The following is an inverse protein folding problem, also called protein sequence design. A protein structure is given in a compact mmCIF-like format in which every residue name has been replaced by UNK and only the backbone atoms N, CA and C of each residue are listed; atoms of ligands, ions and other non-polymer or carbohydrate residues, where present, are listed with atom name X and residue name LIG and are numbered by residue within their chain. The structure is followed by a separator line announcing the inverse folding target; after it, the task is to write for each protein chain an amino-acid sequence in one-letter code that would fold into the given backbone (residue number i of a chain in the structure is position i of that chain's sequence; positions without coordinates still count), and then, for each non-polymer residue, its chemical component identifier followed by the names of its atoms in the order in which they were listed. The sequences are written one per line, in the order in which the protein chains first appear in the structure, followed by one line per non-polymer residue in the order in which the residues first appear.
data_IF_508297506328
#
_entry.id   IF_508297506328
#
_cell.length_a   1.000
_cell.length_b   1.000
_cell.length_c   1.000
_cell.angle_alpha   90.00
_cell.angle_beta   90.00
_cell.angle_gamma   90.00
#
_symmetry.space_group_name_H-M   'P 1'
#
loop_
_entity.id
_entity.type
_entity.pdbx_description
1 polymer ?
#
# COMPACT_ATOMS: atom_id res chain seq x y z
N UNK A 1 -30.67 -24.86 5.85
CA UNK A 1 -30.35 -23.67 4.88
C UNK A 1 -30.80 -22.46 5.53
N UNK A 2 -30.34 -22.31 6.79
CA UNK A 2 -30.26 -21.13 7.46
C UNK A 2 -29.66 -19.69 6.76
N UNK A 3 -29.81 -18.74 5.80
CA UNK A 3 -29.43 -17.96 5.60
C UNK A 3 -28.82 -17.32 6.50
N UNK A 4 -27.46 -16.91 7.09
CA UNK A 4 -26.79 -16.84 8.15
C UNK A 4 -26.82 -15.11 8.47
N UNK A 5 -26.57 -14.68 9.41
CA UNK A 5 -26.98 -13.01 9.75
C UNK A 5 -25.65 -12.14 9.19
N UNK A 6 -25.49 -12.59 7.95
CA UNK A 6 -24.80 -12.00 7.06
C UNK A 6 -25.36 -10.20 7.27
N UNK A 7 -26.75 -10.39 7.24
CA UNK A 7 -27.24 -8.62 7.18
C UNK A 7 -27.40 -8.12 8.31
N UNK A 8 -27.22 -8.84 9.56
CA UNK A 8 -26.90 -7.83 10.52
C UNK A 8 -25.33 -7.54 10.84
N UNK A 9 -24.62 -8.04 10.24
CA UNK A 9 -23.03 -7.90 10.31
C UNK A 9 -23.01 -6.94 9.62
N UNK A 10 -23.91 -6.56 8.37
CA UNK A 10 -23.28 -5.56 7.46
C UNK A 10 -23.98 -4.42 8.26
N UNK A 11 -25.53 -4.25 8.39
CA UNK A 11 -25.98 -3.39 8.99
C UNK A 11 -25.02 -2.72 10.48
N UNK A 12 -24.59 -3.29 10.85
CA UNK A 12 -23.83 -2.88 12.17
C UNK A 12 -22.75 -2.32 11.86
N UNK A 13 -22.34 -2.57 10.49
CA UNK A 13 -21.26 -2.09 9.67
C UNK A 13 -21.11 -1.15 9.11
N UNK A 14 -22.07 -0.81 8.68
CA UNK A 14 -22.45 0.56 8.15
C UNK A 14 -22.55 1.19 9.16
N UNK A 15 -23.44 0.41 10.39
CA UNK A 15 -24.00 2.16 11.14
C UNK A 15 -22.13 2.27 11.90
N UNK A 16 -21.50 1.41 12.59
CA UNK A 16 -20.23 1.51 13.01
C UNK A 16 -19.63 2.97 11.99
N UNK A 17 -19.43 2.14 10.44
CA UNK A 17 -18.56 2.96 9.54
C UNK A 17 -19.52 4.78 9.60
N UNK A 18 -20.63 4.80 9.52
CA UNK A 18 -21.53 6.10 9.84
C UNK A 18 -21.43 6.17 11.23
N UNK A 19 -20.98 6.35 12.19
CA UNK A 19 -20.87 6.74 13.56
C UNK A 19 -19.20 6.78 13.84
N UNK A 20 -18.18 6.68 12.89
CA UNK A 20 -16.76 7.19 12.66
C UNK A 20 -16.68 9.16 12.24
N UNK A 21 -18.10 9.32 11.64
CA UNK A 21 -18.00 10.56 10.64
C UNK A 21 -18.65 11.89 12.23
N UNK A 22 -19.45 11.06 13.07
CA UNK A 22 -20.16 11.61 13.77
C UNK A 22 -20.05 12.39 15.31
N UNK A 23 -18.91 13.52 15.28
CA UNK A 23 -18.43 13.96 16.49
C UNK A 23 -19.21 14.28 17.79
N UNK A 24 -20.33 13.81 18.22
CA UNK A 24 -21.13 14.21 19.14
C UNK A 24 -21.27 12.99 19.45
N UNK A 25 -21.57 12.98 21.10
CA UNK A 25 -22.00 12.26 22.30
C UNK A 25 -23.13 11.68 21.63
N UNK A 26 -23.00 10.08 21.44
CA UNK A 26 -22.27 8.76 22.06
C UNK A 26 -21.64 8.35 20.94
N UNK A 27 -21.58 8.81 19.91
CA UNK A 27 -20.95 7.95 18.88
C UNK A 27 -19.77 7.55 19.10
N UNK A 28 -18.62 8.77 19.63
CA UNK A 28 -17.28 8.82 19.89
C UNK A 28 -17.13 6.98 21.05
N UNK A 29 -17.91 7.01 22.31
CA UNK A 29 -18.01 6.27 22.83
C UNK A 29 -18.29 5.00 22.73
N UNK A 30 -19.37 4.86 21.86
CA UNK A 30 -19.64 3.43 20.87
C UNK A 30 -18.54 2.60 20.14
N UNK A 31 -17.52 3.64 19.57
CA UNK A 31 -16.73 3.09 18.66
C UNK A 31 -15.43 3.00 19.78
N UNK A 32 -15.24 3.51 20.50
CA UNK A 32 -14.32 2.67 21.66
C UNK A 32 -14.53 1.24 22.38
N UNK A 33 -15.57 1.32 22.80
CA UNK A 33 -16.60 0.38 23.19
C UNK A 33 -15.89 -1.16 21.85
N UNK A 34 -16.38 -0.64 20.73
CA UNK A 34 -16.48 -1.31 19.36
C UNK A 34 -15.03 -2.34 19.30
N UNK A 35 -13.74 -0.83 19.53
CA UNK A 35 -12.26 -1.18 19.62
C UNK A 35 -12.45 -2.07 20.94
N UNK A 36 -13.14 -1.90 21.89
CA UNK A 36 -12.23 -2.82 22.84
C UNK A 36 -12.83 -4.03 23.15
N UNK A 37 -13.75 -4.58 22.55
CA UNK A 37 -14.79 -5.59 21.90
C UNK A 37 -13.98 -6.33 20.42
N UNK A 38 -13.04 -5.35 19.19
CA UNK A 38 -12.49 -6.31 18.38
C UNK A 38 -11.18 -7.02 18.89
N UNK A 39 -10.59 -5.98 19.74
CA UNK A 39 -9.33 -6.60 20.74
C UNK A 39 -9.24 -7.89 21.60
N UNK A 40 -10.40 -8.01 21.92
CA UNK A 40 -10.87 -8.99 22.84
C UNK A 40 -11.17 -10.16 21.91
N UNK A 41 -11.79 -10.30 21.20
CA UNK A 41 -12.13 -11.10 19.67
C UNK A 41 -11.24 -11.71 19.21
N UNK A 42 -10.45 -10.81 18.67
CA UNK A 42 -9.36 -10.82 18.03
C UNK A 42 -8.29 -11.90 18.32
N UNK A 43 -8.24 -11.50 19.95
CA UNK A 43 -7.00 -12.34 20.84
C UNK A 43 -7.88 -13.73 20.93
N UNK A 44 -8.91 -14.01 21.24
CA UNK A 44 -9.78 -15.48 20.68
C UNK A 44 -9.56 -16.10 19.61
N UNK A 45 -9.78 -15.30 18.59
CA UNK A 45 -9.88 -15.55 17.17
C UNK A 45 -8.54 -15.89 16.36
N UNK A 46 -7.17 -15.32 17.14
CA UNK A 46 -6.19 -15.39 17.27
C UNK A 46 -5.82 -16.74 17.69
N UNK A 47 -6.05 -17.17 18.66
CA UNK A 47 -5.51 -18.63 19.27
C UNK A 47 -6.46 -19.64 18.67
N UNK A 48 -7.38 -19.59 18.36
CA UNK A 48 -8.46 -20.65 16.98
C UNK A 48 -7.45 -20.47 16.05
N UNK A 49 -7.20 -19.14 15.05
CA UNK A 49 -6.58 -19.41 13.83
C UNK A 49 -4.93 -20.25 14.16
N UNK A 50 -4.30 -19.97 15.63
CA UNK A 50 -3.34 -21.14 15.57
C UNK A 50 -2.98 -22.16 15.87
N UNK A 51 -4.03 -22.42 16.43
CA UNK A 51 -4.51 -24.20 16.91
C UNK A 51 -5.04 -24.54 15.32
N UNK A 52 -5.72 -24.09 14.39
CA UNK A 52 -5.86 -24.27 12.97
C UNK A 52 -4.80 -24.56 12.01
N UNK A 53 -4.01 -23.91 12.24
CA UNK A 53 -2.90 -23.30 11.54
C UNK A 53 -1.92 -24.81 11.41
N UNK A 54 -1.65 -24.94 12.74
CA UNK A 54 -0.73 -25.24 13.43
C UNK A 54 -1.42 -27.17 13.40
N UNK A 55 -2.48 -27.37 13.64
CA UNK A 55 -3.27 -28.87 12.92
C UNK A 55 -3.36 -29.11 12.25
N UNK A 56 -3.37 -28.11 11.08
CA UNK A 56 -3.63 -28.54 9.54
C UNK A 56 -2.27 -28.74 8.98
N UNK A 57 -1.05 -28.26 9.62
CA UNK A 57 -0.21 -28.73 9.50
C UNK A 57 0.69 -30.02 9.44
N UNK A 58 0.41 -30.69 10.90
CA UNK A 58 0.63 -31.30 11.52
C UNK A 58 0.12 -32.81 10.73
N UNK A 59 -1.24 -32.11 10.86
CA UNK A 59 -1.81 -33.29 9.80
C UNK A 59 -1.24 -33.65 8.22
N UNK A 60 -0.88 -32.72 7.94
CA UNK A 60 -0.52 -32.79 6.24
C UNK A 60 0.86 -32.95 6.81
N UNK A 61 2.03 -33.19 7.64
CA UNK A 61 3.05 -33.74 7.47
C UNK A 61 3.21 -35.26 8.00
N UNK A 62 1.81 -35.65 8.49
CA UNK A 62 1.76 -36.99 9.29
C UNK A 62 1.13 -37.90 8.12
N UNK A 63 0.43 -36.92 6.96
CA UNK A 63 0.26 -37.62 5.55
C UNK A 63 1.30 -37.46 4.76
N UNK A 64 2.51 -36.81 4.92
CA UNK A 64 3.38 -37.10 3.72
C UNK A 64 3.28 -35.97 2.88
N UNK A 65 2.34 -35.27 2.61
CA UNK A 65 1.89 -33.94 2.15
C UNK A 65 2.53 -32.88 2.07
N UNK A 66 2.97 -32.23 0.89
CA UNK A 66 4.12 -30.94 0.74
C UNK A 66 4.79 -31.05 2.03
N UNK A 67 5.76 -31.76 2.55
CA UNK A 67 6.72 -31.66 3.34
C UNK A 67 7.73 -30.90 3.59
N UNK A 68 8.04 -30.45 2.65
CA UNK A 68 8.86 -28.77 2.71
C UNK A 68 8.16 -28.01 3.47
N UNK A 69 7.12 -27.56 2.44
CA UNK A 69 6.25 -25.97 2.87
C UNK A 69 5.45 -26.34 4.38
N UNK A 70 4.99 -27.25 4.82
CA UNK A 70 4.44 -27.41 5.94
C UNK A 70 5.63 -27.54 7.37
N UNK A 71 6.87 -28.09 6.72
CA UNK A 71 7.84 -27.99 7.99
C UNK A 71 8.55 -27.24 8.27
N UNK A 72 8.88 -26.04 6.79
CA UNK A 72 9.10 -24.85 6.58
C UNK A 72 8.06 -23.62 7.97
N UNK A 73 7.13 -24.22 7.43
CA UNK A 73 6.27 -22.82 8.33
C UNK A 73 6.01 -23.58 9.93
N UNK A 74 5.64 -24.99 10.18
CA UNK A 74 6.10 -25.51 11.92
C UNK A 74 7.17 -24.81 12.71
N UNK A 75 8.41 -25.08 11.53
CA UNK A 75 9.83 -24.74 12.26
C UNK A 75 9.55 -22.70 12.22
N UNK A 76 9.48 -22.19 11.30
CA UNK A 76 9.34 -20.68 11.31
C UNK A 76 8.81 -20.75 12.40
N UNK A 77 7.54 -20.86 12.73
CA UNK A 77 6.25 -20.37 13.83
C UNK A 77 6.76 -20.76 15.00
N UNK A 78 7.64 -21.67 15.36
CA UNK A 78 7.51 -22.27 16.70
C UNK A 78 8.96 -21.42 17.12
N UNK A 79 9.84 -21.16 15.53
CA UNK A 79 11.33 -20.93 16.01
C UNK A 79 11.09 -18.92 16.14
N UNK A 80 9.93 -18.67 15.68
CA UNK A 80 9.72 -16.92 15.81
C UNK A 80 8.89 -16.86 17.08
N UNK A 81 8.03 -18.02 17.36
CA UNK A 81 7.19 -17.84 19.15
C UNK A 81 8.79 -17.71 20.31
N UNK A 82 9.70 -18.66 19.93
CA UNK A 82 10.79 -18.89 20.67
C UNK A 82 11.52 -17.73 21.07
N UNK A 83 11.84 -17.30 19.67
CA UNK A 83 12.79 -16.49 19.75
C UNK A 83 12.21 -14.80 20.52
N UNK A 84 11.15 -14.19 19.83
CA UNK A 84 10.51 -13.49 20.67
C UNK A 84 9.97 -13.69 22.24
N UNK A 85 10.09 -14.81 22.65
CA UNK A 85 9.82 -14.94 24.20
C UNK A 85 11.50 -15.13 25.05
N UNK A 86 12.16 -15.43 24.27
CA UNK A 86 13.45 -14.68 24.66
C UNK A 86 13.93 -13.51 24.60
N UNK A 87 13.85 -13.05 23.71
CA UNK A 87 14.11 -11.31 22.91
C UNK A 87 13.50 -10.82 24.57
N UNK A 88 11.94 -11.19 24.84
CA UNK A 88 10.80 -10.69 26.08
C UNK A 88 11.76 -10.65 27.43
N UNK A 89 12.02 -11.71 27.92
CA UNK A 89 12.89 -12.27 28.55
C UNK A 89 13.86 -11.36 28.99
N UNK A 90 15.07 -11.54 27.79
CA UNK A 90 16.88 -10.84 27.88
C UNK A 90 16.36 -9.53 27.86
N UNK A 91 15.53 -9.03 26.81
CA UNK A 91 15.33 -7.58 26.86
C UNK A 91 14.85 -6.54 27.07
N UNK A 92 13.64 -7.49 27.75
CA UNK A 92 12.23 -6.20 28.14
C UNK A 92 11.24 -6.59 26.95
N UNK A 93 11.61 -6.67 25.64
CA UNK A 93 10.52 -6.75 24.59
C UNK A 93 11.17 -7.29 23.37
N UNK A 94 10.18 -8.04 22.47
CA UNK A 94 10.90 -8.26 21.35
C UNK A 94 11.00 -6.91 20.49
N UNK A 95 10.59 -5.91 20.38
CA UNK A 95 10.63 -4.82 19.69
C UNK A 95 11.31 -3.77 20.54
N UNK A 96 12.63 -3.93 21.35
CA UNK A 96 13.44 -3.37 22.00
C UNK A 96 14.49 -3.01 21.37
N UNK A 97 14.96 -1.74 21.23
CA UNK A 97 16.46 -1.46 20.25
C UNK A 97 17.56 -2.21 20.19
N UNK A 98 17.69 -2.84 21.11
CA UNK A 98 18.79 -4.04 21.64
C UNK A 98 18.17 -5.16 21.19
N UNK A 99 16.78 -5.27 21.00
CA UNK A 99 16.41 -6.66 21.05
C UNK A 99 16.90 -7.54 19.66
N UNK A 100 17.27 -8.85 19.84
CA UNK A 100 17.61 -9.69 18.48
C UNK A 100 16.53 -10.15 17.78
N UNK A 101 15.59 -9.39 18.55
CA UNK A 101 13.93 -10.01 17.57
C UNK A 101 13.61 -9.07 16.70
N UNK A 102 14.36 -7.84 16.44
CA UNK A 102 13.93 -6.68 15.59
C UNK A 102 15.01 -7.22 14.32
N UNK A 103 16.42 -8.22 14.38
CA UNK A 103 16.75 -8.59 13.24
C UNK A 103 16.07 -9.46 12.60
N UNK A 104 15.00 -10.33 13.08
CA UNK A 104 14.41 -11.08 12.67
C UNK A 104 13.68 -10.81 11.63
N UNK A 105 13.09 -9.26 12.06
CA UNK A 105 11.55 -8.82 11.88
C UNK A 105 12.23 -7.78 10.79
N UNK A 106 13.27 -7.02 10.63
CA UNK A 106 14.39 -6.10 9.83
C UNK A 106 14.93 -7.07 8.66
N UNK A 107 15.38 -8.30 8.49
CA UNK A 107 15.63 -9.01 7.54
C UNK A 107 15.14 -10.54 7.14
N UNK A 108 13.79 -10.46 7.61
CA UNK A 108 13.23 -12.01 7.45
C UNK A 108 11.48 -11.52 6.79
N UNK A 109 10.84 -11.01 7.71
CA UNK A 109 10.00 -10.43 7.64
C UNK A 109 9.85 -9.19 6.47
N UNK A 110 10.22 -7.76 6.73
CA UNK A 110 10.17 -7.04 5.92
C UNK A 110 10.40 -7.70 4.62
N UNK A 111 11.75 -7.79 4.07
CA UNK A 111 11.93 -8.76 2.95
C UNK A 111 10.50 -9.48 2.37
N UNK A 112 10.16 -10.43 3.03
CA UNK A 112 8.89 -11.20 2.82
C UNK A 112 8.12 -10.64 2.35
N UNK A 113 7.32 -9.47 3.16
CA UNK A 113 6.34 -8.69 2.82
C UNK A 113 6.52 -8.22 2.04
N UNK A 114 7.62 -7.77 1.25
CA UNK A 114 8.45 -6.63 0.38
C UNK A 114 7.97 -7.92 -1.01
N UNK A 115 8.40 -9.03 -1.33
CA UNK A 115 8.55 -9.76 -2.06
C UNK A 115 6.84 -9.97 -2.21
N UNK A 116 5.82 -10.09 -1.29
CA UNK A 116 4.50 -10.72 -1.43
C UNK A 116 4.07 -9.11 -2.39
N UNK A 117 4.26 -8.04 -1.61
CA UNK A 117 3.62 -6.67 -2.44
C UNK A 117 4.15 -6.66 -3.64
N UNK A 118 5.51 -6.55 -4.14
CA UNK A 118 6.54 -6.09 -5.30
C UNK A 118 5.77 -7.56 -6.23
N UNK A 119 5.27 -8.51 -6.05
CA UNK A 119 4.51 -10.11 -6.52
C UNK A 119 3.47 -9.15 -7.54
N UNK A 120 2.47 -8.85 -5.90
CA UNK A 120 1.27 -8.47 -6.28
C UNK A 120 1.12 -6.72 -7.54
N UNK A 121 2.38 -6.07 -7.08
CA UNK A 121 2.37 -5.03 -7.59
C UNK A 121 2.61 -4.98 -9.06
N UNK A 122 3.12 -6.07 -9.34
CA UNK A 122 3.57 -6.82 -10.79
C UNK A 122 1.92 -7.40 -11.19
N UNK A 123 1.59 -8.13 -10.51
CA UNK A 123 0.02 -8.51 -11.41
C UNK A 123 -1.08 -7.66 -11.28
N UNK A 124 -0.80 -6.72 -10.33
CA UNK A 124 -2.17 -5.46 -10.28
C UNK A 124 -1.25 -4.48 -12.01
N UNK A 125 0.19 -4.38 -11.87
CA UNK A 125 0.23 -3.52 -13.09
C UNK A 125 0.02 -3.97 -14.74
N UNK A 126 0.44 -5.50 -14.46
CA UNK A 126 0.26 -6.72 -15.97
C UNK A 126 -1.09 -6.52 -16.12
N UNK A 127 -1.98 -6.85 -14.95
CA UNK A 127 -3.16 -6.63 -15.42
C UNK A 127 -3.91 -5.08 -16.06
N UNK A 128 -3.48 -4.43 -15.39
CA UNK A 128 -3.71 -2.91 -15.38
C UNK A 128 -3.22 -3.01 -16.98
N UNK A 129 -2.07 -2.78 -17.25
CA UNK A 129 -1.60 -2.87 -18.80
C UNK A 129 -2.33 -3.81 -19.77
N UNK A 130 -2.77 -4.84 -19.51
CA UNK A 130 -3.73 -5.73 -19.96
C UNK A 130 -4.88 -5.19 -20.20
N UNK A 131 -5.43 -4.74 -19.71
CA UNK A 131 -7.18 -4.06 -19.74
C UNK A 131 -6.90 -1.99 -19.99
N UNK A 132 -5.70 -1.75 -19.41
CA UNK A 132 -5.29 -0.70 -20.44
C UNK A 132 -4.46 -0.55 -21.79
N UNK A 133 -4.90 -1.55 -22.65
CA UNK A 133 -4.17 -1.55 -23.95
C UNK A 133 -4.11 -0.01 -24.47
N UNK A 134 -3.06 0.74 -24.26
CA UNK A 134 -3.33 2.14 -24.49
C UNK A 134 -3.99 2.65 -26.03
N UNK A 135 -4.76 2.68 -26.02
CA UNK A 135 -5.80 3.19 -27.26
C UNK A 135 -6.14 4.37 -27.56
N UNK A 136 -5.76 5.05 -26.16
CA UNK A 136 -6.70 6.39 -26.27
C UNK A 136 -5.56 7.34 -25.32
N UNK A 137 -5.71 8.77 -25.70
CA UNK A 137 -4.59 9.71 -25.40
C UNK A 137 -5.48 9.82 -23.62
N UNK A 138 -6.23 9.65 -23.14
CA UNK A 138 -6.75 10.11 -22.16
C UNK A 138 -5.73 8.96 -20.71
N UNK A 139 -5.45 7.56 -21.57
CA UNK A 139 -4.95 6.71 -20.59
C UNK A 139 -3.55 6.85 -20.60
N UNK A 140 -2.64 7.16 -21.56
CA UNK A 140 -1.33 8.06 -21.75
C UNK A 140 -1.33 9.24 -21.12
N UNK A 141 -2.33 10.25 -20.94
CA UNK A 141 -2.09 11.11 -19.48
C UNK A 141 -2.26 10.47 -18.53
N UNK A 142 -2.94 9.90 -18.01
CA UNK A 142 -2.97 9.17 -16.49
C UNK A 142 -2.07 8.16 -16.14
N UNK A 143 -1.23 7.56 -17.54
CA UNK A 143 -0.25 6.75 -17.09
C UNK A 143 1.09 7.87 -16.68
N UNK A 144 1.42 9.27 -17.38
CA UNK A 144 2.32 9.56 -17.95
C UNK A 144 1.95 10.91 -16.00
N UNK A 145 1.07 11.06 -15.80
CA UNK A 145 0.33 11.82 -14.51
C UNK A 145 0.83 10.88 -12.86
N UNK A 146 0.73 10.04 -13.15
CA UNK A 146 0.92 8.77 -12.48
C UNK A 146 2.45 8.41 -12.37
N UNK A 147 3.17 8.55 -13.09
CA UNK A 147 4.71 8.33 -13.39
C UNK A 147 5.29 9.62 -12.95
N UNK A 148 4.51 10.49 -12.80
CA UNK A 148 5.36 12.08 -12.62
C UNK A 148 4.76 12.19 -10.88
N UNK A 149 3.86 11.59 -10.70
CA UNK A 149 3.43 11.58 -9.39
C UNK A 149 4.46 10.22 -8.39
N UNK A 150 4.79 9.14 -8.89
CA UNK A 150 5.58 8.11 -8.13
C UNK A 150 7.36 8.72 -8.10
N UNK A 151 7.39 9.11 -9.33
CA UNK A 151 8.66 9.77 -9.38
C UNK A 151 9.37 10.43 -8.18
N UNK A 152 8.16 11.98 -7.96
CA UNK A 152 8.62 12.05 -6.34
C UNK A 152 8.30 11.72 -5.00
N UNK A 153 8.16 10.46 -4.83
CA UNK A 153 8.25 10.06 -3.92
C UNK A 153 9.19 8.71 -4.04
N UNK A 154 10.46 8.70 -4.72
CA UNK A 154 11.58 7.49 -4.49
C UNK A 154 12.62 8.45 -3.42
N UNK A 155 12.94 7.22 -2.96
CA UNK A 155 14.40 8.07 -1.94
C UNK A 155 15.43 7.97 -2.77
N UNK A 156 15.84 9.20 -2.81
CA UNK A 156 16.95 9.81 -3.49
C UNK A 156 16.00 10.70 -4.62
N UNK A 157 14.89 11.11 -4.44
CA UNK A 157 14.15 11.89 -5.74
C UNK A 157 14.72 13.35 -5.70
N UNK A 158 15.21 14.13 -4.51
CA UNK A 158 15.56 14.80 -4.62
C UNK A 158 16.87 15.09 -5.63
N UNK A 159 17.82 13.93 -6.17
CA UNK A 159 18.95 14.23 -6.74
C UNK A 159 18.37 13.13 -8.09
N UNK A 160 17.80 12.83 -8.18
CA UNK A 160 17.05 11.97 -9.26
C UNK A 160 15.97 12.55 -10.13
N UNK A 161 15.18 13.50 -9.58
CA UNK A 161 14.06 13.97 -10.33
C UNK A 161 14.70 15.29 -11.12
N UNK A 162 15.96 16.20 -10.73
CA UNK A 162 16.15 16.82 -12.00
C UNK A 162 17.09 16.19 -13.32
N UNK A 163 17.94 15.78 -13.34
CA UNK A 163 18.07 14.48 -14.51
C UNK A 163 17.09 13.89 -15.41
N UNK A 164 15.37 13.39 -14.56
CA UNK A 164 14.73 12.50 -15.13
C UNK A 164 13.49 13.55 -15.40
N UNK A 165 13.61 14.46 -14.93
CA UNK A 165 12.48 15.81 -15.04
C UNK A 165 12.94 16.46 -16.79
N UNK A 166 14.12 16.87 -16.26
CA UNK A 166 15.33 17.58 -17.80
C UNK A 166 15.00 16.32 -19.04
N UNK A 167 15.63 15.25 -18.74
CA UNK A 167 15.30 14.32 -19.92
C UNK A 167 13.66 13.97 -20.43
N UNK A 168 13.12 13.92 -19.52
CA UNK A 168 11.36 14.08 -20.15
C UNK A 168 10.97 15.02 -20.35
N UNK A 169 11.04 16.40 -20.16
CA UNK A 169 11.27 17.73 -20.77
C UNK A 169 11.57 17.78 -22.16
N UNK A 170 12.83 17.12 -22.33
CA UNK A 170 13.44 17.27 -23.72
C UNK A 170 12.45 15.83 -24.66
N UNK A 171 13.05 14.91 -24.28
CA UNK A 171 11.62 13.74 -24.99
C UNK A 171 10.33 14.59 -25.41
N UNK A 172 9.29 15.02 -24.63
CA UNK A 172 7.58 15.65 -24.55
C UNK A 172 8.37 17.15 -26.12
N UNK A 173 9.66 17.78 -25.48
CA UNK A 173 10.15 18.86 -26.26
C UNK A 173 10.28 18.33 -27.65
N UNK A 174 11.01 16.93 -28.01
CA UNK A 174 11.35 16.24 -29.16
C UNK A 174 10.32 15.81 -29.96
N UNK A 175 8.94 14.79 -29.13
CA UNK A 175 7.98 14.69 -29.65
C UNK A 175 7.04 15.63 -30.80
N UNK A 176 6.74 16.80 -29.85
CA UNK A 176 5.89 17.88 -30.34
C UNK A 176 6.60 18.69 -31.44
N UNK A 177 7.95 18.86 -31.74
CA UNK A 177 8.90 19.40 -32.74
C UNK A 177 8.85 18.67 -33.78
N UNK A 178 8.97 17.26 -33.66
CA UNK A 178 8.73 16.28 -34.75
C UNK A 178 7.28 16.17 -35.15
N UNK A 179 6.35 16.50 -34.30
CA UNK A 179 4.65 15.82 -35.31
C UNK A 179 4.45 17.47 -35.65
N UNK A 180 4.75 18.87 -35.21
CA UNK A 180 4.21 19.71 -35.56
C UNK A 180 3.95 20.06 -37.14
N UNK A 181 5.13 19.45 -37.74
CA UNK A 181 4.94 19.71 -39.37
C UNK A 181 3.53 19.07 -39.90
N UNK A 182 3.42 18.12 -39.52
CA UNK A 182 2.09 17.21 -39.54
C UNK A 182 0.64 17.71 -39.45
N UNK A 183 0.73 19.01 -39.02
CA UNK A 183 -0.77 19.68 -38.47
C UNK A 183 -0.59 20.83 -38.96
N UNK A 184 -2.14 21.40 -39.95
CA UNK A 184 -1.97 22.49 -40.47
C UNK A 184 -2.83 23.61 -38.89
N UNK A 185 -2.54 25.22 -39.81
CA UNK A 185 -3.67 26.27 -39.01
C UNK A 185 -3.25 26.30 -37.02
N UNK A 186 -4.18 26.24 -36.37
CA UNK A 186 -4.19 26.47 -35.20
C UNK A 186 -3.04 25.44 -34.51
N UNK A 187 -3.48 23.64 -34.75
CA UNK A 187 -2.83 22.79 -34.27
C UNK A 187 -1.57 22.56 -34.33
N UNK A 188 -0.84 23.58 -35.67
CA UNK A 188 0.84 23.47 -35.85
C UNK A 188 1.07 24.94 -34.14
N UNK A 189 0.46 25.64 -34.33
CA UNK A 189 1.06 26.50 -33.53
C UNK A 189 0.85 26.41 -32.23
N UNK A 190 0.24 25.79 -31.46
CA UNK A 190 0.16 25.13 -30.15
C UNK A 190 1.25 23.83 -30.44
N UNK A 191 1.19 23.06 -30.62
CA UNK A 191 2.27 21.83 -31.04
C UNK A 191 3.63 22.34 -31.02
N UNK A 192 3.89 23.62 -32.06
CA UNK A 192 4.89 24.01 -31.86
C UNK A 192 5.52 25.17 -30.48
N UNK A 193 4.32 25.34 -29.59
CA UNK A 193 4.60 26.43 -28.66
C UNK A 193 4.83 25.70 -27.60
N UNK A 194 3.95 24.00 -27.67
CA UNK A 194 4.28 22.87 -26.44
C UNK A 194 5.74 22.57 -26.24
N UNK A 195 6.22 22.38 -27.95
CA UNK A 195 7.55 22.38 -27.74
C UNK A 195 8.49 23.02 -27.59
N UNK A 196 8.26 24.08 -28.05
CA UNK A 196 9.66 25.44 -27.31
C UNK A 196 9.22 25.72 -25.39
N UNK A 197 8.28 25.30 -25.03
CA UNK A 197 7.82 25.31 -24.12
C UNK A 197 8.35 24.18 -22.84
N UNK A 198 8.26 23.10 -23.46
CA UNK A 198 9.05 21.89 -23.13
C UNK A 198 10.19 22.06 -23.11
N UNK A 199 10.99 22.62 -24.08
CA UNK A 199 12.38 22.62 -24.52
C UNK A 199 12.91 23.80 -23.49
N UNK A 200 12.47 24.83 -23.51
CA UNK A 200 12.74 25.70 -22.17
C UNK A 200 12.61 25.37 -20.91
N UNK A 201 11.64 24.70 -20.67
CA UNK A 201 11.88 24.00 -19.66
C UNK A 201 12.40 22.91 -19.01
N UNK A 202 13.17 22.08 -19.89
CA UNK A 202 14.27 20.77 -20.13
C UNK A 202 15.84 21.82 -19.28
N UNK A 203 15.84 22.84 -20.26
CA UNK A 203 17.07 23.68 -20.00
C UNK A 203 16.63 24.71 -18.95
N UNK A 204 15.95 25.13 -18.54
CA UNK A 204 15.98 25.67 -16.52
C UNK A 204 15.67 24.36 -16.21
N UNK A 205 15.83 23.48 -16.26
CA UNK A 205 16.03 22.14 -15.32
C UNK A 205 17.56 21.39 -15.43
N UNK A 206 18.52 21.91 -16.58
CA UNK A 206 19.69 21.90 -16.50
C UNK A 206 19.98 22.70 -15.73
N UNK A 207 20.10 23.94 -16.09
CA UNK A 207 20.37 25.04 -14.82
C UNK A 207 19.86 25.04 -13.37
N UNK A 208 20.63 24.46 -12.27
CA UNK A 208 22.40 24.51 -12.29
C UNK A 208 22.92 23.07 -11.78
N UNK A 209 23.25 22.21 -12.65
CA UNK A 209 24.44 21.20 -12.40
C UNK A 209 25.50 21.32 -12.10
N UNK A 210 26.63 22.33 -11.75
CA UNK A 210 27.56 22.68 -12.74
C UNK A 210 27.91 24.13 -12.38
N UNK A 211 27.36 25.10 -11.39
CA UNK A 211 28.01 26.41 -10.87
C UNK A 211 27.14 27.09 -9.70
N UNK A 212 27.49 26.56 -8.58
CA UNK A 212 27.60 28.08 -7.74
C UNK A 212 26.22 27.61 -6.89
N UNK A 213 25.19 26.94 -7.04
CA UNK A 213 24.69 26.67 -5.43
C UNK A 213 23.07 27.48 -5.26
N UNK A 214 22.87 27.87 -6.33
CA UNK A 214 21.46 28.65 -6.25
C UNK A 214 20.53 27.85 -7.44
N UNK A 215 19.66 27.25 -6.79
CA UNK A 215 18.65 26.69 -7.39
C UNK A 215 17.24 27.62 -8.27
N UNK A 216 17.05 27.71 -9.38
CA UNK A 216 15.79 28.72 -9.77
C UNK A 216 14.60 28.53 -9.19
N UNK A 217 13.89 29.77 -8.48
CA UNK A 217 12.91 29.66 -7.57
C UNK A 217 11.38 28.98 -7.79
N UNK A 218 11.44 28.63 -9.06
CA UNK A 218 10.97 27.42 -9.76
C UNK A 218 11.17 25.84 -9.35
N UNK A 219 12.02 25.55 -9.35
CA UNK A 219 12.85 24.53 -9.26
C UNK A 219 13.00 24.31 -7.80
N UNK A 220 13.26 25.12 -6.79
CA UNK A 220 12.78 25.14 -5.78
C UNK A 220 11.17 24.57 -5.34
N UNK A 221 10.32 25.82 -5.57
CA UNK A 221 9.06 25.52 -5.87
C UNK A 221 8.45 23.72 -5.97
N UNK A 222 8.66 23.55 -7.02
CA UNK A 222 8.37 21.75 -7.44
C UNK A 222 8.25 21.32 -6.47
N UNK A 223 10.38 21.39 -5.87
CA UNK A 223 10.97 20.14 -4.59
C UNK A 223 10.27 20.44 -3.60
N UNK A 224 10.14 21.60 -3.26
CA UNK A 224 9.13 21.70 -1.81
C UNK A 224 7.49 21.55 -2.17
N UNK A 225 6.77 21.59 -2.97
CA UNK A 225 6.23 21.38 -3.47
C UNK A 225 5.37 20.10 -3.72
N UNK A 226 6.13 18.83 -3.98
CA UNK A 226 6.10 17.99 -4.19
C UNK A 226 5.95 16.98 -3.51
N UNK A 227 7.22 17.28 -2.08
CA UNK A 227 6.89 16.48 -0.98
C UNK A 227 5.11 16.96 -0.05
N UNK A 228 4.67 18.03 -0.62
CA UNK A 228 3.77 18.78 0.49
C UNK A 228 2.31 17.84 -0.42
N UNK A 229 2.12 18.31 -1.57
CA UNK A 229 1.51 17.16 -2.12
C UNK A 229 1.48 15.56 -1.82
N UNK A 230 2.52 15.15 -1.77
CA UNK A 230 3.02 14.05 -1.42
C UNK A 230 2.18 13.52 0.53
N UNK A 231 2.56 14.25 0.94
CA UNK A 231 2.39 14.55 2.15
C UNK A 231 0.67 15.05 2.52
N UNK A 232 -0.02 15.48 1.79
CA UNK A 232 -1.49 15.80 1.34
C UNK A 232 -2.04 14.40 1.13
N UNK A 233 -1.65 13.46 0.13
CA UNK A 233 -2.24 12.48 -0.36
C UNK A 233 -2.12 11.34 0.49
N UNK A 234 -1.05 11.25 1.39
CA UNK A 234 -1.02 10.46 2.47
C UNK A 234 -1.71 10.36 3.57
N UNK A 235 -1.96 11.86 3.97
CA UNK A 235 -2.50 12.02 5.34
C UNK A 235 -3.90 12.14 4.83
N UNK A 236 -4.61 12.37 3.60
CA UNK A 236 -5.78 12.86 3.35
C UNK A 236 -6.09 11.54 2.55
N UNK A 237 -6.17 11.04 1.21
CA UNK A 237 -6.52 10.04 0.76
C UNK A 237 -6.23 8.58 1.24
N UNK A 238 -5.02 8.65 1.20
CA UNK A 238 -4.50 7.27 1.51
C UNK A 238 -4.75 6.90 2.82
N UNK A 239 -4.71 7.82 3.66
CA UNK A 239 -4.83 7.27 5.66
C UNK A 239 -6.55 7.61 5.41
N UNK A 240 -7.54 7.99 4.29
CA UNK A 240 -8.92 7.73 4.14
C UNK A 240 -9.01 6.35 3.32
N UNK A 241 -8.07 5.85 2.85
CA UNK A 241 -8.60 4.53 2.35
C UNK A 241 -7.81 3.55 3.03
N UNK A 242 -6.90 3.83 3.89
CA UNK A 242 -7.13 2.69 4.85
C UNK A 242 -7.45 2.71 5.94
N UNK A 243 -7.81 3.94 6.97
CA UNK A 243 -9.54 3.91 7.71
C UNK A 243 -10.51 2.62 7.20
N UNK A 244 -10.32 3.35 5.72
CA UNK A 244 -11.81 2.37 5.44
C UNK A 244 -11.06 0.89 4.66
N UNK A 245 -9.94 0.20 4.96
CA UNK A 245 -9.65 -1.16 4.63
C UNK A 245 -10.11 -1.47 6.30
N UNK A 246 -8.72 -0.92 7.33
CA UNK A 246 -9.33 -1.25 8.59
C UNK A 246 -10.76 -1.64 9.36
N UNK A 247 -11.57 -0.66 8.51
CA UNK A 247 -12.82 -0.37 8.92
C UNK A 247 -13.29 -2.18 8.41
N UNK A 248 -13.53 -1.84 6.84
CA UNK A 248 -13.19 -3.46 6.25
C UNK A 248 -13.27 -4.72 7.15
N UNK A 249 -11.65 -4.32 7.33
CA UNK A 249 -10.93 -5.39 8.09
C UNK A 249 -11.76 -5.76 9.71
N UNK A 250 -11.93 -5.07 10.54
CA UNK A 250 -12.19 -5.17 11.77
C UNK A 250 -14.04 -5.33 11.82
N UNK A 251 -14.49 -4.94 10.28
CA UNK A 251 -16.28 -5.89 10.52
C UNK A 251 -16.02 -7.03 10.16
N UNK A 252 -14.65 -7.55 8.71
CA UNK A 252 -15.20 -8.66 8.44
C UNK A 252 -14.75 -9.68 9.88
N UNK A 253 -13.80 -9.33 10.66
CA UNK A 253 -13.39 -10.39 11.44
C UNK A 253 -14.29 -10.07 12.41
N UNK A 254 -15.53 -10.00 13.04
CA UNK A 254 -16.16 -9.63 13.70
C UNK A 254 -17.21 -10.18 13.02
N UNK A 255 -17.98 -10.53 11.67
CA UNK A 255 -18.55 -11.16 11.05
C UNK A 255 -18.46 -13.21 11.12
N UNK A 256 -17.11 -13.08 10.96
CA UNK A 256 -16.41 -14.27 11.14
C UNK A 256 -16.51 -14.78 12.56
N UNK A 257 -16.01 -13.94 13.38
CA UNK A 257 -16.33 -14.53 14.72
C UNK A 257 -17.49 -15.08 15.21
N UNK A 258 -18.63 -14.12 14.94
CA UNK A 258 -20.25 -14.36 15.21
C UNK A 258 -20.59 -15.56 14.74
N UNK A 259 -19.84 -16.04 13.38
CA UNK A 259 -20.47 -17.47 12.82
C UNK A 259 -19.73 -18.54 13.18
N UNK A 260 -18.78 -18.17 13.93
CA UNK A 260 -17.77 -19.79 14.51
C UNK A 260 -18.46 -19.86 15.47
N UNK A 261 -18.94 -18.69 16.20
CA UNK A 261 -19.79 -19.13 17.71
C UNK A 261 -21.23 -19.16 17.90
N UNK A 262 -21.57 -18.86 16.46
CA UNK A 262 -22.96 -19.66 16.43
C UNK A 262 -22.88 -21.21 15.83
N UNK A 263 -21.57 -21.47 15.65
CA UNK A 263 -21.42 -22.88 15.11
C UNK A 263 -22.09 -22.78 13.87
N UNK A 264 -21.98 -22.08 12.62
CA UNK A 264 -22.29 -21.71 11.81
C UNK A 264 -21.17 -22.50 10.31
N UNK A 265 -19.89 -22.00 11.11
CA UNK A 265 -18.65 -22.06 10.48
C UNK A 265 -18.13 -23.89 10.51
N UNK A 266 -18.71 -24.73 10.56
CA UNK A 266 -17.97 -26.21 11.42
C UNK A 266 -16.69 -26.36 10.86
N UNK A 267 -15.30 -25.35 10.14
CA UNK A 267 -14.98 -25.79 9.28
C UNK A 267 -13.98 -26.56 10.36
N UNK A 268 -13.73 -26.63 11.80
CA UNK A 268 -12.95 -27.38 12.33
C UNK A 268 -13.44 -28.96 13.01
N UNK A 269 -14.52 -29.26 12.90
CA UNK A 269 -15.60 -30.48 13.17
C UNK A 269 -15.90 -31.63 12.31
N UNK A 270 -14.42 -31.73 11.47
CA UNK A 270 -14.02 -32.56 10.40
C UNK A 270 -12.83 -33.69 10.26
#
# INVERSE_FOLDING_TARGET
MLRSPVWLVFIVGLFMASAFFIPVDPFPMMQTWALKWDVIISAFALIVGIDSLVMHHIRRVQRRQNLLYSLTLLIGFWGTIAWGAFAWWRYGGPFATQSTFLWLFRYIVVPMDATMFSLLAFFIASAAYRAFRARNFSSSLLLLSAGIVMLGRVPFGDWAAAPIFTAFAFLLAFYFLRVFKQYEGWGRGMRLMFGLAFLAGGLVLLWPVGMGGQLFPAFRFVVHSVPNLASWIMEVPQMAARRGIDLGISLGSLAFALRVLVGIERGYMR
#
